data_IF_990252565449
#
_entry.id   IF_990252565449
#
_cell.length_a   1.000
_cell.length_b   1.000
_cell.length_c   1.000
_cell.angle_alpha   90.00
_cell.angle_beta   90.00
_cell.angle_gamma   90.00
#
_symmetry.space_group_name_H-M   'P 1'
#
loop_
_entity.id
_entity.type
_entity.pdbx_description
1 polymer ?
#
# COMPACT_ATOMS: atom_id res chain seq x y z
N UNK A 1 20.84 25.63 -17.87
CA UNK A 1 22.15 25.64 -16.69
C UNK A 1 21.41 25.12 -15.23
N UNK A 2 21.43 23.58 -15.05
CA UNK A 2 21.16 22.77 -14.06
C UNK A 2 21.41 21.46 -13.89
N UNK A 3 21.93 20.66 -14.91
CA UNK A 3 22.10 19.00 -14.57
C UNK A 3 23.57 18.82 -13.39
N UNK A 4 24.57 19.68 -13.36
CA UNK A 4 25.33 19.56 -12.68
C UNK A 4 24.84 18.76 -11.01
N UNK A 5 24.18 19.37 -10.02
CA UNK A 5 23.54 19.35 -9.00
C UNK A 5 22.55 18.23 -8.51
N UNK A 6 21.85 17.57 -9.71
CA UNK A 6 20.80 16.25 -9.48
C UNK A 6 21.49 15.20 -8.99
N UNK A 7 22.71 14.60 -9.47
CA UNK A 7 23.72 13.75 -8.72
C UNK A 7 23.96 13.25 -7.66
N UNK A 8 23.94 14.35 -6.54
CA UNK A 8 24.06 14.27 -5.06
C UNK A 8 23.08 14.37 -4.43
N UNK A 9 21.55 13.98 -5.42
CA UNK A 9 20.12 13.84 -4.25
C UNK A 9 20.13 12.75 -3.96
N UNK A 10 19.91 12.33 -2.56
CA UNK A 10 19.54 11.05 -2.37
C UNK A 10 18.55 10.43 -2.69
N UNK A 11 18.46 9.22 -2.54
CA UNK A 11 17.30 8.76 -2.55
C UNK A 11 16.26 8.07 -1.61
N UNK A 12 16.36 8.81 -0.75
CA UNK A 12 15.13 9.07 0.81
C UNK A 12 14.31 9.80 0.22
N UNK A 13 13.02 9.55 1.22
CA UNK A 13 12.08 10.77 1.17
C UNK A 13 12.36 11.69 1.47
N UNK A 14 11.83 13.05 1.31
CA UNK A 14 12.09 14.44 2.14
C UNK A 14 10.95 15.80 1.05
N UNK A 15 11.45 16.99 1.63
CA UNK A 15 10.99 17.17 0.76
C UNK A 15 11.81 18.49 0.00
N UNK A 16 11.46 19.10 -1.21
CA UNK A 16 12.51 19.88 -1.73
C UNK A 16 11.92 20.86 -2.62
N UNK A 17 12.82 22.39 -2.92
CA UNK A 17 12.74 22.97 -3.03
C UNK A 17 13.29 24.01 -4.13
N UNK A 18 12.30 24.13 -4.95
CA UNK A 18 12.82 25.48 -6.30
C UNK A 18 12.91 26.76 -5.32
N UNK A 19 13.73 27.45 -6.06
CA UNK A 19 14.30 28.94 -5.78
C UNK A 19 14.47 29.87 -6.71
N UNK A 20 13.67 31.02 -6.67
CA UNK A 20 14.53 31.99 -7.23
C UNK A 20 15.03 33.04 -6.60
N UNK A 21 16.24 33.28 -7.03
CA UNK A 21 17.02 34.33 -6.08
C UNK A 21 17.03 33.67 -4.37
N UNK A 22 16.64 34.51 -3.61
CA UNK A 22 16.28 33.86 -2.02
C UNK A 22 14.78 33.80 -1.63
N UNK A 23 13.98 33.76 -3.03
CA UNK A 23 12.40 33.08 -2.53
C UNK A 23 12.58 31.70 -2.88
N UNK A 24 11.54 31.13 -1.94
CA UNK A 24 11.20 29.57 -2.50
C UNK A 24 9.73 30.37 -3.03
N UNK A 25 10.04 29.49 -4.38
CA UNK A 25 9.03 29.70 -5.33
C UNK A 25 7.85 28.66 -5.54
N UNK A 26 8.07 27.32 -5.07
CA UNK A 26 7.84 25.72 -5.14
C UNK A 26 8.44 25.31 -3.99
N UNK A 27 7.10 24.59 -3.60
CA UNK A 27 7.93 22.99 -2.76
C UNK A 27 7.12 21.76 -2.73
N UNK A 28 7.97 20.74 -2.74
CA UNK A 28 7.18 19.51 -2.84
C UNK A 28 7.32 18.36 -2.32
N UNK A 29 7.16 17.63 -2.02
CA UNK A 29 7.56 16.05 -1.14
C UNK A 29 7.89 15.28 -2.48
N UNK A 30 8.88 14.38 -1.69
CA UNK A 30 8.71 12.93 -2.78
C UNK A 30 9.21 11.55 -1.90
N UNK A 31 8.55 10.74 -2.10
CA UNK A 31 9.07 9.35 -1.25
C UNK A 31 10.57 8.36 -1.77
N UNK A 32 11.02 9.70 -2.87
CA UNK A 32 12.48 9.35 -3.73
C UNK A 32 13.05 10.58 -4.42
N UNK A 33 13.67 11.60 -3.02
CA UNK A 33 13.72 12.94 -3.73
C UNK A 33 15.17 12.75 -5.49
N UNK A 34 15.77 11.80 -5.38
CA UNK A 34 16.69 11.62 -6.64
C UNK A 34 15.69 11.07 -7.68
N UNK A 35 14.64 10.17 -7.78
CA UNK A 35 14.05 9.94 -8.79
C UNK A 35 12.71 11.25 -9.24
N UNK A 36 12.56 11.83 -8.48
CA UNK A 36 11.13 12.75 -8.21
C UNK A 36 12.23 14.21 -8.75
N UNK A 37 13.33 14.35 -8.67
CA UNK A 37 13.23 15.83 -9.10
C UNK A 37 14.40 15.55 -10.69
N UNK A 38 14.84 14.14 -10.47
CA UNK A 38 15.03 13.41 -11.96
C UNK A 38 13.82 13.58 -13.05
N UNK A 39 12.53 13.25 -12.93
CA UNK A 39 11.35 13.49 -13.55
C UNK A 39 11.38 15.13 -14.12
N UNK A 40 11.49 15.89 -13.20
CA UNK A 40 11.56 17.57 -13.72
C UNK A 40 12.66 18.06 -14.94
N UNK A 41 13.41 16.85 -15.58
CA UNK A 41 14.26 17.09 -16.91
C UNK A 41 14.18 16.05 -17.57
N UNK A 42 13.49 14.81 -17.72
CA UNK A 42 12.81 14.04 -18.31
C UNK A 42 11.53 15.11 -19.39
N UNK A 43 12.14 15.43 -20.87
CA UNK A 43 11.62 16.64 -21.75
C UNK A 43 10.31 15.93 -21.79
N UNK A 44 9.62 14.35 -21.75
CA UNK A 44 8.26 13.73 -22.58
C UNK A 44 7.36 13.54 -21.37
N UNK A 45 7.56 14.86 -20.25
CA UNK A 45 6.22 14.43 -19.23
C UNK A 45 5.98 15.79 -18.97
N UNK A 46 6.48 16.71 -19.19
CA UNK A 46 5.99 18.13 -17.86
C UNK A 46 5.06 19.06 -18.16
N UNK A 47 4.11 18.84 -17.56
CA UNK A 47 2.99 20.22 -17.98
C UNK A 47 3.87 21.61 -17.81
N UNK A 48 3.56 22.61 -19.24
CA UNK A 48 3.70 23.91 -19.56
C UNK A 48 4.02 24.70 -18.01
N UNK A 49 3.75 24.28 -17.18
CA UNK A 49 3.32 25.54 -15.86
C UNK A 49 4.68 25.44 -14.79
N UNK A 50 5.15 23.45 -14.85
CA UNK A 50 5.92 23.30 -14.49
C UNK A 50 7.26 23.72 -15.20
N UNK A 51 7.38 23.72 -16.75
CA UNK A 51 8.46 23.90 -17.47
C UNK A 51 8.85 25.40 -16.77
N UNK A 52 7.67 26.33 -17.02
CA UNK A 52 8.27 27.73 -16.57
C UNK A 52 8.90 28.22 -15.21
N UNK A 53 8.26 27.10 -13.90
CA UNK A 53 8.88 27.11 -12.85
C UNK A 53 9.81 26.42 -12.90
N UNK A 54 10.84 25.48 -13.81
CA UNK A 54 11.77 24.81 -14.11
C UNK A 54 12.78 25.90 -14.82
N UNK A 55 12.43 27.09 -15.78
CA UNK A 55 13.61 28.22 -16.58
C UNK A 55 13.61 28.85 -15.18
N UNK A 56 12.76 29.77 -14.57
CA UNK A 56 12.54 31.12 -13.48
C UNK A 56 13.52 30.53 -12.27
N UNK A 57 13.26 29.28 -12.31
CA UNK A 57 14.12 28.21 -10.89
C UNK A 57 15.63 28.83 -10.94
N UNK A 58 16.28 29.11 -10.09
CA UNK A 58 18.18 29.60 -10.41
C UNK A 58 19.10 28.15 -9.05
N UNK A 59 18.22 27.65 -8.56
CA UNK A 59 18.48 26.81 -7.07
C UNK A 59 17.48 25.99 -6.70
N UNK A 60 17.82 24.72 -6.45
CA UNK A 60 16.40 23.84 -6.37
C UNK A 60 17.78 22.81 -4.76
N UNK A 61 17.23 23.13 -3.83
CA UNK A 61 17.57 22.53 -2.43
C UNK A 61 16.14 21.59 -2.06
N UNK A 62 16.74 20.48 -0.65
CA UNK A 62 16.05 19.61 -0.22
C UNK A 62 16.31 19.17 0.90
N UNK A 63 15.55 18.55 1.83
CA UNK A 63 15.73 18.06 3.29
C UNK A 63 15.35 17.11 3.19
N UNK A 64 15.83 16.26 3.73
CA UNK A 64 15.66 14.48 4.08
C UNK A 64 14.60 14.28 4.85
N UNK A 65 13.64 13.43 5.43
CA UNK A 65 13.08 13.01 6.60
C UNK A 65 12.68 11.56 6.05
N UNK A 66 12.68 11.04 7.52
CA UNK A 66 12.66 9.23 8.00
C UNK A 66 11.69 8.51 7.07
N UNK A 67 10.20 9.41 6.65
CA UNK A 67 9.20 8.92 6.28
C UNK A 67 8.90 9.54 5.16
N UNK A 68 7.52 8.95 4.20
CA UNK A 68 6.65 10.05 3.18
C UNK A 68 5.68 10.78 4.31
N UNK A 69 5.07 10.00 5.24
CA UNK A 69 3.96 10.89 6.11
C UNK A 69 4.80 12.39 7.02
N UNK A 70 6.03 11.89 7.06
CA UNK A 70 7.02 13.25 7.70
C UNK A 70 6.97 13.90 6.35
N UNK A 71 7.30 13.85 5.54
CA UNK A 71 7.90 14.64 4.12
C UNK A 71 6.15 15.12 3.34
N UNK A 72 5.13 14.81 3.91
CA UNK A 72 3.81 15.26 3.93
C UNK A 72 3.52 16.03 4.44
N UNK A 73 3.58 16.19 6.14
CA UNK A 73 3.16 16.94 7.09
C UNK A 73 4.30 18.20 6.81
N UNK A 74 5.42 17.98 6.65
CA UNK A 74 7.29 18.54 6.53
C UNK A 74 6.43 19.54 5.19
N UNK A 75 6.15 19.19 3.69
CA UNK A 75 5.42 20.02 2.89
C UNK A 75 4.25 20.94 3.17
N UNK A 76 3.39 20.30 4.11
CA UNK A 76 2.19 21.22 4.46
C UNK A 76 2.57 22.24 5.13
N UNK A 77 3.70 22.40 6.36
CA UNK A 77 3.87 23.02 7.21
C UNK A 77 4.76 24.42 6.36
N UNK A 78 5.57 23.70 5.27
CA UNK A 78 6.52 24.67 4.52
C UNK A 78 5.38 25.39 3.39
N UNK A 79 4.55 25.01 2.64
CA UNK A 79 3.61 25.74 2.05
C UNK A 79 3.14 26.56 3.28
N UNK A 80 2.25 26.63 4.02
CA UNK A 80 1.70 27.20 4.88
C UNK A 80 2.14 28.34 5.11
N UNK A 81 3.65 28.50 5.84
CA UNK A 81 4.50 28.86 5.69
C UNK A 81 4.92 30.15 5.21
N UNK A 82 5.09 29.71 3.80
CA UNK A 82 6.01 30.22 2.66
C UNK A 82 5.16 30.78 1.70
N UNK A 83 3.66 30.28 1.40
CA UNK A 83 2.92 30.41 0.12
C UNK A 83 3.62 30.53 -1.18
N UNK A 84 4.49 29.76 -1.46
CA UNK A 84 5.25 29.72 -2.82
C UNK A 84 4.17 29.64 -3.63
N UNK A 85 4.77 31.00 -4.70
CA UNK A 85 3.64 31.55 -5.82
C UNK A 85 3.37 29.97 -6.66
N UNK A 86 4.01 28.71 -7.49
CA UNK A 86 3.87 27.98 -8.24
C UNK A 86 3.09 26.87 -7.33
N UNK A 87 3.18 26.63 -6.14
CA UNK A 87 1.78 25.82 -5.19
C UNK A 87 0.26 26.71 -5.45
N UNK A 88 0.92 27.81 -5.74
CA UNK A 88 -0.94 28.26 -5.68
C UNK A 88 -1.23 28.68 -7.15
N UNK A 89 -0.50 28.69 -8.29
CA UNK A 89 -0.32 28.74 -9.49
C UNK A 89 -0.55 27.70 -10.13
N UNK A 90 0.13 26.45 -9.60
CA UNK A 90 -0.30 25.27 -10.62
C UNK A 90 -1.05 24.58 -10.16
N UNK A 91 -2.65 25.26 -9.67
CA UNK A 91 -3.54 24.45 -9.98
C UNK A 91 -4.50 24.62 -10.26
N UNK A 92 -4.71 23.68 -11.32
CA UNK A 92 -6.01 23.39 -12.15
C UNK A 92 -7.24 23.10 -11.33
N UNK A 93 -7.98 23.91 -10.40
CA UNK A 93 -9.92 23.69 -10.43
C UNK A 93 -9.03 22.75 -8.90
N UNK A 94 -8.45 21.88 -8.76
CA UNK A 94 -8.04 21.24 -7.55
C UNK A 94 -7.69 21.80 -6.42
N UNK A 95 -8.58 21.80 -5.18
CA UNK A 95 -8.71 22.74 -3.84
C UNK A 95 -7.89 21.82 -3.01
N UNK A 96 -7.04 22.52 -2.50
CA UNK A 96 -5.95 21.99 -1.32
C UNK A 96 -6.74 20.79 -0.27
N UNK A 97 -6.48 20.00 -0.06
CA UNK A 97 -6.92 19.07 1.27
C UNK A 97 -6.42 18.97 2.37
N UNK A 98 -7.89 19.57 3.40
CA UNK A 98 -7.72 19.51 4.77
C UNK A 98 -8.43 18.60 5.31
N UNK A 99 -8.00 18.30 6.62
CA UNK A 99 -8.35 16.81 7.65
C UNK A 99 -9.04 17.63 8.73
N UNK A 100 -10.61 17.64 8.58
CA UNK A 100 -11.49 18.41 9.88
C UNK A 100 -11.41 17.34 10.73
N UNK A 101 -11.51 17.90 11.92
CA UNK A 101 -11.70 17.32 13.04
C UNK A 101 -13.06 18.40 13.74
N UNK A 102 -13.86 17.44 14.21
CA UNK A 102 -15.11 18.23 15.02
C UNK A 102 -15.33 18.24 16.51
N UNK A 103 -15.81 19.16 17.35
CA UNK A 103 -15.94 18.76 18.20
C UNK A 103 -16.51 18.33 19.35
N UNK A 104 -17.37 17.47 19.12
CA UNK A 104 -18.02 16.42 19.88
C UNK A 104 -17.05 15.76 20.56
N UNK A 105 -17.87 15.18 21.50
CA UNK A 105 -16.87 14.63 22.90
C UNK A 105 -16.07 12.94 22.20
N UNK A 106 -16.76 12.53 20.76
CA UNK A 106 -15.42 11.57 20.17
C UNK A 106 -14.99 12.78 19.05
N UNK A 107 -14.65 13.24 18.20
CA UNK A 107 -14.16 13.94 17.17
C UNK A 107 -14.44 12.88 15.74
N UNK A 108 -15.11 13.85 14.98
CA UNK A 108 -15.00 12.56 13.37
C UNK A 108 -13.92 13.35 12.62
N UNK A 109 -13.02 12.59 12.33
CA UNK A 109 -12.51 12.77 11.04
C UNK A 109 -12.76 12.69 9.51
N UNK A 110 -12.38 13.76 9.05
CA UNK A 110 -12.91 13.67 7.41
C UNK A 110 -12.13 14.74 6.81
N UNK A 111 -12.12 14.51 5.20
CA UNK A 111 -11.54 15.14 4.21
C UNK A 111 -12.42 15.83 3.66
N UNK A 112 -11.72 17.21 3.34
CA UNK A 112 -12.49 18.24 2.74
C UNK A 112 -11.78 19.46 1.96
N UNK A 113 -12.34 19.99 1.20
CA UNK A 113 -11.48 21.14 -0.24
C UNK A 113 -11.74 22.21 0.49
N UNK A 114 -12.81 22.78 1.24
CA UNK A 114 -13.66 23.61 1.66
C UNK A 114 -13.71 23.88 3.13
N UNK A 115 -12.31 24.14 3.59
CA UNK A 115 -12.49 24.24 5.18
C UNK A 115 -13.44 25.97 4.89
N UNK A 116 -14.01 25.49 6.60
CA UNK A 116 -15.02 26.79 6.43
C UNK A 116 -14.68 27.56 7.15
N UNK A 117 -14.52 28.89 6.95
CA UNK A 117 -14.08 29.67 7.62
C UNK A 117 -14.76 30.69 9.15
N UNK A 118 -13.81 30.13 10.02
CA UNK A 118 -15.23 30.36 11.55
C UNK A 118 -15.24 31.96 11.59
N UNK A 119 -15.47 32.97 10.51
CA UNK A 119 -15.54 34.30 10.41
C UNK A 119 -16.36 34.91 9.48
N UNK A 120 -17.08 33.73 8.71
CA UNK A 120 -17.84 34.33 7.38
C UNK A 120 -19.01 34.85 8.23
N UNK A 121 -19.13 36.09 7.01
CA UNK A 121 -20.48 37.02 7.36
C UNK A 121 -21.43 36.56 7.06
N UNK A 122 -21.30 35.54 6.17
CA UNK A 122 -22.67 34.39 6.05
C UNK A 122 -22.74 33.55 6.26
N UNK A 123 -23.13 32.90 7.28
CA UNK A 123 -23.80 31.74 7.62
C UNK A 123 -24.88 30.69 6.80
N UNK A 124 -24.35 29.80 6.07
CA UNK A 124 -25.23 29.15 4.95
C UNK A 124 -26.18 28.79 6.26
N UNK A 125 -27.17 27.77 5.61
CA UNK A 125 -28.76 27.39 6.22
C UNK A 125 -28.48 26.55 7.20
N UNK A 126 -27.22 25.96 7.44
CA UNK A 126 -26.65 25.21 8.66
C UNK A 126 -26.31 25.82 9.91
N UNK A 127 -26.92 27.32 10.25
CA UNK A 127 -27.12 27.93 11.22
C UNK A 127 -26.81 28.19 12.50
N UNK A 128 -26.44 26.89 12.93
CA UNK A 128 -26.42 26.57 14.57
C UNK A 128 -25.43 25.30 15.09
N UNK A 129 -24.26 25.12 14.14
CA UNK A 129 -23.33 24.03 14.51
C UNK A 129 -22.10 24.79 14.01
N UNK A 130 -21.71 25.89 14.17
CA UNK A 130 -20.78 26.81 13.28
C UNK A 130 -19.89 27.58 13.75
N UNK A 131 -19.08 26.81 14.79
CA UNK A 131 -18.26 27.60 15.23
C UNK A 131 -17.09 26.39 15.71
N UNK A 132 -17.18 25.06 15.28
CA UNK A 132 -16.30 23.87 16.07
C UNK A 132 -15.91 23.08 14.84
N UNK A 133 -15.00 23.13 14.52
CA UNK A 133 -14.54 22.30 13.25
C UNK A 133 -13.17 22.69 12.85
N UNK A 134 -11.91 22.28 13.71
CA UNK A 134 -10.72 22.55 13.39
C UNK A 134 -10.09 21.77 12.14
N UNK A 135 -9.35 22.69 10.99
CA UNK A 135 -8.62 21.73 10.11
C UNK A 135 -7.00 21.92 10.01
N UNK A 136 -6.43 20.93 9.82
CA UNK A 136 -5.70 20.82 9.60
C UNK A 136 -4.61 20.69 7.83
N UNK A 137 -3.76 21.27 7.33
CA UNK A 137 -3.90 21.32 6.06
C UNK A 137 -2.65 22.77 5.92
N UNK A 138 -2.43 23.27 4.48
CA UNK A 138 -3.04 22.62 3.02
C UNK A 138 -2.32 21.10 2.96
N UNK A 139 -2.62 20.15 2.34
CA UNK A 139 -2.37 18.97 1.99
C UNK A 139 -2.75 19.39 0.72
N UNK A 140 -1.20 18.40 -0.36
CA UNK A 140 -1.09 18.86 -1.92
C UNK A 140 -1.78 17.69 -2.68
N UNK A 141 -1.94 16.40 -1.92
CA UNK A 141 -2.47 15.18 -2.98
C UNK A 141 -2.92 14.93 -2.01
N UNK A 142 -4.61 14.19 -2.29
CA UNK A 142 -5.83 13.72 -1.63
C UNK A 142 -5.61 12.22 -1.69
N UNK A 143 -4.95 11.43 -2.27
CA UNK A 143 -5.00 9.88 -2.01
C UNK A 143 -3.62 9.69 -1.13
N UNK A 144 -2.63 10.40 -0.97
CA UNK A 144 -1.78 10.12 0.05
C UNK A 144 -2.35 10.53 1.58
N UNK A 145 -2.67 11.44 1.73
CA UNK A 145 -3.43 12.06 2.81
C UNK A 145 -4.51 10.88 3.31
N UNK A 146 -5.13 10.66 2.70
CA UNK A 146 -5.83 9.56 2.72
C UNK A 146 -5.79 7.86 2.95
N UNK A 147 -4.27 7.78 2.63
CA UNK A 147 -3.61 6.41 2.74
C UNK A 147 -3.27 7.02 4.33
N UNK A 148 -2.32 8.34 4.25
CA UNK A 148 -1.82 8.33 5.75
C UNK A 148 -2.92 7.98 6.42
N UNK A 149 -4.37 8.42 6.94
CA UNK A 149 -5.33 8.72 7.74
C UNK A 149 -5.94 6.82 7.66
N UNK A 150 -5.38 6.33 7.00
CA UNK A 150 -6.12 4.35 6.85
C UNK A 150 -5.01 3.91 7.48
N UNK A 151 -3.70 4.30 7.46
CA UNK A 151 -2.57 3.58 8.25
C UNK A 151 -2.91 4.07 9.65
N UNK A 152 -2.99 5.23 10.18
CA UNK A 152 -3.46 6.13 11.57
C UNK A 152 -4.64 5.31 12.21
N UNK A 153 -5.48 5.02 11.00
CA UNK A 153 -7.00 4.11 12.26
C UNK A 153 -6.32 3.07 12.32
N UNK A 154 -5.47 1.73 12.13
CA UNK A 154 -4.96 1.15 13.02
C UNK A 154 -4.16 0.98 13.50
N UNK A 155 -3.55 2.24 14.12
CA UNK A 155 -2.98 2.55 15.39
C UNK A 155 -3.50 3.04 16.62
N UNK A 156 -4.47 4.43 15.80
CA UNK A 156 -5.41 5.12 16.46
C UNK A 156 -6.71 4.70 16.47
N UNK A 157 -8.02 4.18 16.68
CA UNK A 157 -8.94 3.99 16.10
C UNK A 157 -9.90 5.45 15.83
N UNK A 158 -10.30 5.72 15.17
CA UNK A 158 -10.87 7.24 15.12
C UNK A 158 -12.48 7.22 13.57
N UNK A 159 -13.47 7.99 14.56
CA UNK A 159 -15.01 8.38 13.55
C UNK A 159 -15.24 8.97 12.57
N UNK A 160 -15.62 8.49 12.05
CA UNK A 160 -15.90 9.10 10.53
C UNK A 160 -17.74 9.69 10.09
N UNK A 161 -18.55 8.63 10.96
CA UNK A 161 -19.75 8.99 10.72
C UNK A 161 -20.76 9.52 12.35
N UNK A 162 -21.50 10.49 11.96
CA UNK A 162 -22.74 11.12 12.60
C UNK A 162 -23.51 9.72 13.05
N UNK A 163 -23.62 9.32 14.16
CA UNK A 163 -24.31 8.38 14.89
C UNK A 163 -24.16 6.46 14.98
N UNK A 164 -25.39 6.22 15.07
CA UNK A 164 -25.21 4.73 15.15
C UNK A 164 -24.64 4.17 14.09
N UNK A 165 -23.95 3.05 14.07
CA UNK A 165 -22.60 2.04 13.36
C UNK A 165 -23.61 0.87 12.62
N UNK A 166 -25.14 1.57 12.49
CA UNK A 166 -25.71 0.03 11.67
C UNK A 166 -24.72 -0.44 10.62
N UNK A 167 -24.24 0.30 9.68
CA UNK A 167 -23.61 0.18 8.82
C UNK A 167 -22.35 0.06 8.38
N UNK A 168 -21.71 0.63 9.27
CA UNK A 168 -19.45 1.28 9.33
C UNK A 168 -19.01 -0.05 9.56
N UNK A 169 -18.47 -0.25 8.68
CA UNK A 169 -17.39 -1.09 8.19
C UNK A 169 -16.10 -0.96 9.08
N UNK A 170 -15.68 -0.18 9.63
CA UNK A 170 -14.66 0.18 10.43
C UNK A 170 -15.17 0.06 11.59
N UNK A 171 -16.54 -0.21 12.50
CA UNK A 171 -16.92 -0.17 13.80
C UNK A 171 -17.08 -1.83 13.84
N UNK A 172 -17.23 -2.54 12.38
CA UNK A 172 -17.60 -4.12 12.37
C UNK A 172 -15.68 -4.60 12.40
N UNK A 173 -15.03 -3.77 12.07
CA UNK A 173 -13.44 -4.32 12.15
C UNK A 173 -12.69 -3.77 13.75
N UNK A 174 -13.40 -2.84 14.32
CA UNK A 174 -12.78 -2.39 15.78
C UNK A 174 -11.89 -1.63 15.25
N UNK A 175 -12.33 -0.60 14.65
CA UNK A 175 -11.21 0.19 14.20
C UNK A 175 -11.95 1.77 14.48
N UNK A 176 -13.23 1.87 14.67
CA UNK A 176 -13.83 3.11 14.61
C UNK A 176 -14.62 2.83 16.00
N UNK A 177 -14.44 3.87 16.91
CA UNK A 177 -14.54 3.81 19.18
C UNK A 177 -15.84 3.65 19.01
N UNK A 178 -16.67 4.29 18.18
CA UNK A 178 -18.06 4.84 18.46
C UNK A 178 -19.08 3.43 18.51
N UNK A 179 -19.98 3.24 19.01
CA UNK A 179 -21.61 2.39 18.95
C UNK A 179 -22.50 3.25 19.61
N UNK A 180 -23.69 3.15 19.41
CA UNK A 180 -24.84 3.06 19.70
C UNK A 180 -24.78 3.85 21.41
N UNK A 181 -24.23 2.79 21.94
CA UNK A 181 -23.92 2.64 23.76
C UNK A 181 -22.49 2.90 24.18
N UNK A 182 -22.29 3.57 23.48
CA UNK A 182 -21.13 4.29 24.01
C UNK A 182 -20.50 4.75 25.28
N UNK A 183 -19.53 4.28 25.84
CA UNK A 183 -19.61 4.71 27.59
C UNK A 183 -18.87 6.13 27.59
N UNK A 184 -18.35 6.90 28.33
CA UNK A 184 -17.52 8.23 28.85
C UNK A 184 -16.28 7.31 28.39
N UNK A 185 -15.97 6.18 28.64
CA UNK A 185 -14.41 5.92 28.72
C UNK A 185 -14.25 5.19 27.24
N UNK A 186 -15.44 5.05 26.45
CA UNK A 186 -14.66 5.00 25.05
C UNK A 186 -14.96 6.55 24.56
N UNK A 187 -15.17 7.28 24.58
CA UNK A 187 -15.24 8.61 24.31
C UNK A 187 -14.03 9.23 24.67
N UNK A 188 -13.47 8.97 25.91
CA UNK A 188 -12.45 9.41 26.30
C UNK A 188 -11.00 8.81 25.38
N UNK A 189 -11.20 7.49 25.26
CA UNK A 189 -10.09 6.73 24.10
C UNK A 189 -10.15 7.45 23.13
N UNK A 190 -10.97 7.62 22.55
CA UNK A 190 -11.76 8.70 21.12
C UNK A 190 -10.88 9.52 20.92
N UNK A 191 -11.01 10.38 22.66
CA UNK A 191 -10.21 11.66 22.42
C UNK A 191 -8.38 11.58 22.57
N UNK A 192 -8.49 10.67 23.40
CA UNK A 192 -6.99 10.69 23.15
C UNK A 192 -6.36 10.15 21.87
N UNK A 193 -7.17 9.10 20.81
CA UNK A 193 -6.64 8.65 19.82
C UNK A 193 -6.58 9.86 18.77
N UNK A 194 -7.51 11.09 18.66
CA UNK A 194 -7.86 12.03 18.01
C UNK A 194 -6.46 13.12 18.22
N UNK A 195 -6.00 13.30 19.51
CA UNK A 195 -4.83 14.23 20.06
C UNK A 195 -3.46 13.34 19.32
N UNK A 196 -3.48 12.41 19.21
CA UNK A 196 -2.51 11.58 18.72
C UNK A 196 -2.29 11.77 16.94
N UNK A 197 -3.66 11.30 16.49
CA UNK A 197 -3.19 11.72 15.29
C UNK A 197 -3.20 13.34 14.59
N UNK A 198 -3.88 14.49 15.90
CA UNK A 198 -3.68 15.95 15.61
C UNK A 198 -2.17 16.02 15.90
N UNK A 199 -1.22 15.36 16.80
CA UNK A 199 0.04 15.95 16.81
C UNK A 199 0.60 15.09 15.82
N UNK A 200 0.45 13.83 14.87
CA UNK A 200 1.22 13.07 14.23
C UNK A 200 1.05 14.12 12.69
N UNK A 201 -0.12 15.23 12.26
CA UNK A 201 -0.68 15.81 11.24
C UNK A 201 0.50 17.29 11.35
N UNK A 202 0.59 17.83 12.67
CA UNK A 202 1.08 18.59 12.67
C UNK A 202 2.62 18.74 13.22
N UNK A 203 2.92 17.55 13.10
CA UNK A 203 4.78 17.59 12.99
C UNK A 203 5.15 17.39 14.74
N UNK A 204 3.83 17.04 15.59
CA UNK A 204 4.46 17.21 17.03
C UNK A 204 4.90 15.70 17.64
N UNK A 205 5.09 15.09 16.94
CA UNK A 205 5.94 13.12 16.74
C UNK A 205 6.29 13.03 18.31
N UNK A 206 7.75 13.57 18.06
CA UNK A 206 8.51 13.40 18.97
C UNK A 206 7.66 13.79 21.08
N UNK A 207 7.05 14.35 20.79
CA UNK A 207 6.08 14.66 21.94
C UNK A 207 4.89 13.38 22.56
N UNK A 208 4.43 13.45 21.28
CA UNK A 208 3.25 11.75 21.21
C UNK A 208 4.41 10.79 21.60
N UNK A 209 5.55 10.35 20.76
CA UNK A 209 6.20 9.01 21.68
C UNK A 209 6.24 9.15 22.93
N UNK A 210 6.42 10.07 23.90
CA UNK A 210 7.49 10.56 25.05
C UNK A 210 5.83 10.52 25.95
N UNK A 211 5.06 10.71 25.63
CA UNK A 211 3.56 10.76 26.15
C UNK A 211 2.85 9.76 26.36
N UNK A 212 3.08 8.64 25.12
CA UNK A 212 2.74 7.27 25.09
C UNK A 212 3.65 6.59 26.00
N UNK A 213 4.90 6.77 25.79
CA UNK A 213 5.98 6.29 26.95
C UNK A 213 6.04 6.30 28.16
N UNK A 214 5.74 7.61 28.61
CA UNK A 214 5.38 7.66 29.85
C UNK A 214 4.01 7.23 30.39
N UNK A 215 3.01 7.21 29.90
CA UNK A 215 1.69 6.43 30.27
C UNK A 215 1.81 5.11 30.33
N UNK A 216 2.45 4.45 29.05
CA UNK A 216 2.47 2.80 29.36
C UNK A 216 3.55 2.71 31.06
N UNK A 217 4.64 3.10 31.07
CA UNK A 217 5.06 3.36 32.35
C UNK A 217 4.49 3.29 33.55
N UNK A 218 3.68 4.57 33.75
CA UNK A 218 2.68 4.25 34.90
C UNK A 218 1.67 3.50 34.66
N UNK A 219 1.24 2.70 33.82
CA UNK A 219 0.18 1.64 33.53
C UNK A 219 0.88 0.42 34.29
N UNK A 220 2.23 -0.18 33.93
CA UNK A 220 3.18 -0.77 34.17
C UNK A 220 3.10 -1.02 35.84
N UNK A 221 3.39 0.21 35.61
CA UNK A 221 3.35 0.61 37.79
C UNK A 221 2.10 0.35 38.46
N UNK A 222 1.36 0.43 38.07
CA UNK A 222 -0.08 0.45 38.54
C UNK A 222 -0.68 -1.18 38.17
N UNK A 223 0.20 -1.88 37.74
CA UNK A 223 -0.29 -3.66 37.44
C UNK A 223 -1.30 -3.66 36.19
N UNK A 224 -1.34 -2.98 35.32
CA UNK A 224 -2.55 -2.60 34.52
C UNK A 224 -1.35 -3.18 32.82
N UNK A 225 -0.87 -4.54 33.10
CA UNK A 225 -0.31 -5.28 32.10
C UNK A 225 -0.73 -4.73 30.71
N UNK A 226 -2.26 -5.50 30.53
CA UNK A 226 -2.49 -5.10 29.31
C UNK A 226 -2.77 -3.50 28.74
N UNK A 227 -3.30 -2.43 29.07
CA UNK A 227 -3.09 -1.31 28.67
C UNK A 227 -1.61 -0.99 28.28
N UNK A 228 -0.75 -0.97 29.27
CA UNK A 228 0.67 -1.26 28.92
C UNK A 228 1.04 -1.60 27.08
N UNK A 229 0.71 -2.74 27.33
CA UNK A 229 0.82 -3.74 26.49
C UNK A 229 0.24 -2.87 25.09
N UNK A 230 -0.96 -2.32 25.42
CA UNK A 230 -1.73 -1.98 23.81
C UNK A 230 -0.74 -0.60 23.46
N UNK A 231 -0.27 0.07 24.48
CA UNK A 231 0.09 1.39 24.14
C UNK A 231 1.81 1.30 23.71
N UNK A 232 2.25 0.06 23.95
CA UNK A 232 4.09 -0.66 23.14
C UNK A 232 3.64 -0.97 21.88
N UNK A 233 2.92 -1.58 21.82
CA UNK A 233 2.40 -2.30 20.23
C UNK A 233 1.89 -0.87 19.35
N UNK A 234 1.51 0.04 20.05
CA UNK A 234 0.80 1.57 19.01
C UNK A 234 2.01 1.93 18.93
N UNK A 235 3.11 2.35 20.35
CA UNK A 235 4.05 2.93 19.66
C UNK A 235 5.32 2.27 18.83
N UNK A 236 5.50 0.86 18.70
CA UNK A 236 5.50 -0.01 18.03
C UNK A 236 5.11 0.48 16.86
N UNK A 237 3.94 0.18 16.40
CA UNK A 237 3.55 0.65 14.63
C UNK A 237 3.66 1.67 14.52
N UNK A 238 3.95 2.80 15.70
CA UNK A 238 3.98 4.35 14.95
C UNK A 238 5.64 4.62 14.57
N UNK A 239 6.27 3.68 15.22
CA UNK A 239 7.85 3.70 14.77
C UNK A 239 7.80 2.91 13.83
N UNK A 240 7.10 1.97 13.22
CA UNK A 240 7.40 0.98 12.50
C UNK A 240 6.78 1.77 11.12
N UNK A 241 5.56 2.69 11.09
CA UNK A 241 5.43 3.54 9.87
C UNK A 241 6.28 4.57 9.65
N UNK A 242 6.87 5.05 10.56
CA UNK A 242 8.28 6.28 10.68
C UNK A 242 9.62 5.30 10.48
N UNK A 243 9.90 4.34 10.29
CA UNK A 243 11.13 3.31 10.28
C UNK A 243 11.12 2.73 8.91
N UNK A 244 9.72 2.20 8.59
CA UNK A 244 10.21 1.51 7.55
C UNK A 244 9.78 1.94 6.17
N UNK A 245 11.08 2.01 5.23
CA UNK A 245 10.65 2.15 3.89
C UNK A 245 9.27 0.98 3.41
N UNK A 246 8.77 1.16 2.46
CA UNK A 246 7.77 0.06 1.73
C UNK A 246 6.51 -0.11 2.46
N UNK A 247 5.78 0.55 2.32
CA UNK A 247 4.14 0.01 2.67
C UNK A 247 2.85 0.98 2.33
N UNK A 248 2.60 0.70 1.76
CA UNK A 248 1.88 1.32 0.39
C UNK A 248 2.26 3.18 0.54
N UNK A 249 2.95 2.30 -1.59
CA UNK A 249 2.94 3.09 -2.63
C UNK A 249 2.00 2.20 -3.30
N UNK A 250 1.23 2.52 -4.39
CA UNK A 250 0.97 1.77 -5.49
C UNK A 250 1.80 2.32 -6.52
N UNK A 251 2.75 3.19 -6.84
CA UNK A 251 3.49 3.68 -7.31
C UNK A 251 4.64 3.04 -7.30
N UNK A 252 4.98 2.21 -6.35
CA UNK A 252 6.34 1.21 -5.72
C UNK A 252 6.28 -0.07 -6.80
N UNK A 253 6.18 0.12 -8.23
CA UNK A 253 7.28 -0.52 -8.96
C UNK A 253 8.87 -0.10 -8.24
N UNK A 254 8.77 -0.33 -7.48
CA UNK A 254 10.13 -0.05 -6.46
C UNK A 254 11.28 -0.13 -7.89
N UNK A 255 11.85 1.06 -8.04
CA UNK A 255 13.28 0.73 -8.97
C UNK A 255 14.37 -0.01 -8.32
N UNK A 256 14.10 -1.51 -8.14
CA UNK A 256 14.92 -2.08 -7.70
C UNK A 256 15.91 -2.56 -8.69
N UNK A 257 16.81 -1.80 -7.97
CA UNK A 257 18.14 -1.64 -8.91
C UNK A 257 19.22 -2.75 -9.21
N UNK A 258 18.83 -3.53 -7.69
CA UNK A 258 19.61 -4.67 -7.43
C UNK A 258 19.04 -5.71 -6.61
N UNK A 259 18.33 -6.86 -7.48
CA UNK A 259 17.95 -7.81 -7.26
C UNK A 259 19.48 -8.55 -7.38
N UNK A 260 19.93 -8.70 -5.98
CA UNK A 260 21.27 -9.31 -6.00
C UNK A 260 20.57 -11.10 -5.69
N UNK A 261 20.99 -12.08 -6.32
CA UNK A 261 20.65 -13.24 -6.24
C UNK A 261 21.90 -13.30 -5.27
N UNK A 262 22.57 -12.68 -4.68
CA UNK A 262 23.92 -12.71 -3.54
C UNK A 262 23.28 -13.24 -2.09
N UNK A 263 22.02 -12.61 -2.24
CA UNK A 263 21.37 -12.08 -1.02
C UNK A 263 20.88 -13.92 0.02
N UNK A 264 20.66 -14.48 -1.27
CA UNK A 264 20.00 -15.98 -1.45
C UNK A 264 20.71 -17.36 -0.53
N UNK A 265 20.54 -18.00 0.25
CA UNK A 265 20.88 -19.14 0.24
C UNK A 265 21.39 -20.28 -1.16
N UNK A 266 22.55 -20.64 -0.74
CA UNK A 266 23.16 -21.12 -2.27
C UNK A 266 22.21 -22.63 -1.78
N UNK A 267 21.81 -23.22 -1.54
CA UNK A 267 20.86 -24.12 -1.63
C UNK A 267 19.60 -23.87 -1.89
N UNK A 268 18.85 -22.49 -2.09
CA UNK A 268 17.49 -22.18 -2.49
C UNK A 268 18.39 -21.70 -4.33
N UNK A 269 19.59 -21.75 -4.51
CA UNK A 269 19.88 -20.73 -5.71
C UNK A 269 20.01 -21.43 -6.56
N UNK A 270 20.05 -22.99 -6.29
CA UNK A 270 20.16 -23.99 -8.06
C UNK A 270 18.30 -24.24 -7.96
N UNK A 271 17.60 -23.83 -7.39
CA UNK A 271 16.11 -23.97 -7.49
C UNK A 271 15.54 -23.51 -8.34
N UNK A 272 15.74 -21.95 -8.35
CA UNK A 272 15.71 -20.83 -8.91
C UNK A 272 15.97 -20.85 -10.90
N UNK A 273 15.42 -19.90 -11.23
CA UNK A 273 15.54 -19.62 -12.72
C UNK A 273 17.26 -19.19 -12.77
N UNK A 274 18.07 -19.77 -13.98
CA UNK A 274 19.50 -19.44 -13.89
C UNK A 274 19.51 -18.24 -14.86
N UNK A 275 18.81 -16.92 -14.34
CA UNK A 275 19.03 -15.96 -15.34
C UNK A 275 18.60 -14.82 -14.62
N UNK A 276 18.65 -13.06 -14.56
CA UNK A 276 18.61 -12.29 -13.74
C UNK A 276 16.89 -12.38 -13.15
N UNK A 277 16.73 -12.23 -11.66
CA UNK A 277 15.56 -11.85 -11.58
C UNK A 277 14.79 -10.98 -11.89
N UNK A 278 15.15 -10.04 -12.55
CA UNK A 278 14.56 -9.12 -13.40
C UNK A 278 13.41 -9.41 -14.76
N UNK A 279 14.28 -10.11 -14.86
CA UNK A 279 13.71 -10.86 -16.24
C UNK A 279 12.82 -12.31 -16.09
N UNK A 280 12.57 -12.75 -14.81
CA UNK A 280 11.74 -13.75 -14.70
C UNK A 280 10.14 -13.27 -14.98
N UNK A 281 9.76 -13.80 -15.56
CA UNK A 281 8.42 -14.04 -15.61
C UNK A 281 7.41 -15.15 -14.61
N UNK A 282 6.92 -14.34 -13.69
CA UNK A 282 6.52 -14.65 -12.63
C UNK A 282 4.99 -14.72 -12.63
N UNK A 283 3.87 -15.77 -12.39
CA UNK A 283 2.35 -15.64 -12.60
C UNK A 283 2.14 -16.07 -11.24
N UNK A 284 0.90 -15.31 -10.44
CA UNK A 284 0.88 -15.25 -8.83
C UNK A 284 -0.62 -16.22 -9.10
N UNK A 285 -0.82 -17.05 -8.16
CA UNK A 285 -2.12 -17.39 -8.23
C UNK A 285 -2.73 -17.73 -6.46
N UNK A 286 -4.06 -16.99 -6.49
CA UNK A 286 -5.20 -17.00 -5.49
C UNK A 286 -6.11 -17.50 -5.44
N UNK A 287 -6.56 -18.23 -4.61
CA UNK A 287 -8.29 -19.04 -4.51
C UNK A 287 -9.27 -17.80 -3.57
N UNK A 288 -10.07 -17.67 -3.86
CA UNK A 288 -11.15 -16.93 -3.38
C UNK A 288 -12.42 -17.36 -3.29
N UNK A 289 -12.93 -18.08 -2.30
CA UNK A 289 -13.79 -18.41 -1.95
C UNK A 289 -15.20 -18.24 -1.07
N UNK A 290 -16.49 -17.37 -1.15
CA UNK A 290 -17.25 -17.09 -0.32
C UNK A 290 -18.72 -17.90 0.15
N UNK A 291 -18.34 -18.28 0.76
CA UNK A 291 -19.96 -18.98 1.38
C UNK A 291 -20.53 -20.05 0.24
N UNK A 292 -20.34 -20.41 -0.68
CA UNK A 292 -20.88 -21.58 -1.40
C UNK A 292 -20.93 -21.70 -2.55
N UNK A 293 -21.41 -20.25 -3.04
CA UNK A 293 -21.89 -19.81 -4.31
C UNK A 293 -21.06 -19.34 -5.77
N UNK A 294 -20.10 -19.15 -5.66
CA UNK A 294 -19.07 -18.77 -6.49
C UNK A 294 -17.60 -18.86 -6.60
N UNK A 295 -17.28 -19.70 -6.09
CA UNK A 295 -15.24 -19.74 -6.34
C UNK A 295 -14.58 -18.65 -6.90
N UNK A 296 -14.21 -18.47 -7.21
CA UNK A 296 -13.11 -17.59 -8.40
C UNK A 296 -11.31 -17.88 -7.56
N UNK A 297 -10.78 -18.29 -8.93
CA UNK A 297 -9.52 -17.69 -8.54
C UNK A 297 -8.79 -17.03 -9.44
N UNK A 298 -8.09 -16.04 -9.07
CA UNK A 298 -7.03 -15.40 -9.68
C UNK A 298 -5.20 -15.27 -10.11
N UNK A 299 -5.32 -14.88 -11.27
CA UNK A 299 -3.60 -15.17 -11.95
C UNK A 299 -3.22 -13.64 -12.20
N UNK A 300 -2.49 -13.20 -11.79
CA UNK A 300 -1.25 -12.02 -11.89
C UNK A 300 -0.03 -12.18 -12.58
N UNK A 301 0.27 -11.70 -13.51
CA UNK A 301 1.63 -11.78 -14.30
C UNK A 301 2.50 -10.87 -14.02
N UNK A 302 3.82 -11.07 -13.90
CA UNK A 302 4.67 -10.14 -13.26
C UNK A 302 6.21 -10.33 -14.36
N UNK A 303 6.68 -9.09 -14.97
CA UNK A 303 8.20 -9.44 -15.32
C UNK A 303 9.32 -8.97 -14.40
N UNK A 304 9.34 -9.62 -13.56
CA UNK A 304 10.39 -9.61 -12.17
C UNK A 304 8.98 -8.79 -10.81
N UNK A 305 9.61 -7.47 -11.03
CA UNK A 305 8.56 -6.51 -10.18
C UNK A 305 7.31 -6.20 -10.82
N UNK A 306 7.43 -5.79 -12.21
CA UNK A 306 6.64 -5.08 -13.10
C UNK A 306 5.05 -5.78 -13.56
N UNK A 307 4.52 -5.40 -12.89
CA UNK A 307 3.17 -6.34 -13.81
C UNK A 307 2.69 -6.09 -14.94
N UNK A 308 2.49 -6.69 -15.44
CA UNK A 308 2.02 -7.21 -16.47
C UNK A 308 0.59 -7.64 -16.72
N UNK A 309 -0.60 -6.22 -16.77
CA UNK A 309 -1.73 -6.35 -16.26
C UNK A 309 -2.61 -6.63 -17.54
N UNK A 310 -2.29 -6.77 -18.72
CA UNK A 310 -3.20 -7.21 -19.76
C UNK A 310 -2.61 -9.37 -20.11
N UNK A 311 -1.95 -9.39 -18.90
CA UNK A 311 -2.14 -10.69 -18.53
C UNK A 311 -2.72 -10.95 -17.37
N UNK A 312 -3.53 -10.48 -16.64
CA UNK A 312 -4.47 -10.91 -15.52
C UNK A 312 -5.43 -11.81 -16.18
N UNK A 313 -5.82 -12.99 -15.71
CA UNK A 313 -7.03 -13.68 -15.63
C UNK A 313 -7.52 -13.44 -14.58
N UNK A 314 -9.20 -14.02 -14.83
CA UNK A 314 -9.86 -14.88 -13.44
C UNK A 314 -10.58 -15.84 -14.09
N UNK A 315 -10.22 -16.86 -13.09
CA UNK A 315 -11.11 -17.97 -13.24
C UNK A 315 -12.75 -18.28 -12.57
N UNK A 316 -13.76 -18.40 -13.04
CA UNK A 316 -14.67 -18.95 -12.10
C UNK A 316 -14.70 -20.69 -12.44
N UNK A 317 -14.47 -21.08 -11.04
CA UNK A 317 -14.64 -22.63 -10.73
C UNK A 317 -15.69 -23.33 -11.50
N UNK A 318 -15.34 -24.54 -11.83
CA UNK A 318 -16.72 -24.65 -12.74
C UNK A 318 -17.04 -26.26 -12.46
N UNK A 319 -15.89 -27.25 -11.35
CA UNK A 319 -15.97 -28.32 -11.77
C UNK A 319 -15.84 -29.10 -9.85
N UNK A 320 -15.03 -28.04 -9.27
CA UNK A 320 -14.84 -28.25 -7.67
C UNK A 320 -16.27 -27.85 -7.19
N UNK A 321 -17.20 -28.66 -6.82
CA UNK A 321 -17.82 -28.60 -5.40
C UNK A 321 -17.59 -28.15 -4.05
N UNK A 322 -18.54 -27.55 -3.47
CA UNK A 322 -18.10 -27.26 -1.72
C UNK A 322 -16.92 -26.64 -1.74
N UNK A 323 -16.18 -26.14 -0.94
CA UNK A 323 -15.17 -25.44 -0.38
C UNK A 323 -13.56 -25.82 -0.44
N UNK A 324 -13.09 -26.59 -1.51
CA UNK A 324 -11.77 -27.07 -1.54
C UNK A 324 -10.72 -26.58 -2.55
N UNK A 325 -10.30 -25.64 -1.81
CA UNK A 325 -9.11 -24.72 -2.36
C UNK A 325 -8.07 -25.30 -3.23
N UNK A 326 -7.69 -26.49 -2.36
CA UNK A 326 -6.86 -27.23 -3.30
C UNK A 326 -6.99 -27.63 -4.73
N UNK A 327 -8.28 -28.52 -4.63
CA UNK A 327 -9.06 -28.96 -5.96
C UNK A 327 -9.63 -27.67 -7.12
N UNK A 328 -9.36 -26.21 -6.21
CA UNK A 328 -9.99 -25.21 -7.14
C UNK A 328 -8.79 -25.04 -7.55
N UNK A 329 -7.65 -24.91 -7.01
CA UNK A 329 -6.09 -24.39 -7.74
C UNK A 329 -5.82 -25.53 -8.32
N UNK A 330 -5.98 -26.66 -8.55
CA UNK A 330 -5.82 -27.70 -9.46
C UNK A 330 -6.33 -27.58 -10.75
N UNK A 331 -8.03 -26.93 -10.26
CA UNK A 331 -8.33 -27.01 -11.88
C UNK A 331 -8.47 -25.57 -13.00
N UNK A 332 -7.81 -24.43 -11.87
CA UNK A 332 -7.69 -23.03 -12.49
C UNK A 332 -5.60 -23.49 -13.26
N UNK A 333 -5.17 -24.35 -12.47
CA UNK A 333 -3.97 -24.34 -13.40
C UNK A 333 -3.73 -25.62 -14.45
N UNK A 334 -4.37 -26.63 -14.21
CA UNK A 334 -4.78 -27.55 -15.52
C UNK A 334 -5.58 -26.72 -16.71
N UNK A 335 -6.42 -25.69 -16.34
CA UNK A 335 -7.23 -24.75 -17.60
C UNK A 335 -6.46 -23.33 -17.92
N UNK A 336 -5.33 -23.00 -17.47
CA UNK A 336 -4.17 -22.36 -17.49
C UNK A 336 -3.25 -23.11 -19.03
N UNK A 337 -2.39 -24.14 -18.23
CA UNK A 337 -1.85 -24.91 -18.95
C UNK A 337 -1.78 -25.62 -20.38
N UNK A 338 -3.64 -25.84 -20.45
CA UNK A 338 -4.32 -25.42 -21.48
C UNK A 338 -4.23 -24.94 -22.89
N UNK A 339 -4.47 -23.86 -22.17
CA UNK A 339 -3.70 -22.77 -22.58
C UNK A 339 -2.66 -21.91 -23.49
N UNK A 340 -1.41 -22.94 -23.20
CA UNK A 340 0.01 -22.84 -23.30
C UNK A 340 -0.13 -22.26 -24.83
N UNK A 341 -0.52 -22.22 -25.58
CA UNK A 341 -0.30 -22.34 -27.22
C UNK A 341 -0.59 -20.45 -26.93
N UNK A 342 -1.27 -19.54 -26.70
CA UNK A 342 -2.00 -18.46 -26.26
C UNK A 342 -0.89 -18.05 -25.72
N UNK A 343 -0.94 -18.31 -24.03
CA UNK A 343 0.12 -17.72 -22.59
C UNK A 343 1.33 -18.42 -22.97
N UNK A 344 2.23 -18.25 -23.55
CA UNK A 344 3.56 -19.24 -23.28
C UNK A 344 3.64 -19.31 -21.46
N UNK A 345 4.39 -20.00 -20.79
CA UNK A 345 4.75 -20.31 -19.82
C UNK A 345 5.13 -19.75 -18.60
N UNK A 346 5.38 -19.09 -17.71
CA UNK A 346 6.06 -18.22 -16.90
C UNK A 346 7.33 -19.46 -16.57
N UNK A 347 8.37 -18.62 -16.04
CA UNK A 347 9.47 -19.14 -15.14
C UNK A 347 9.22 -19.85 -14.13
N UNK A 348 7.94 -19.28 -13.23
CA UNK A 348 7.36 -19.28 -11.25
C UNK A 348 6.13 -19.42 -11.71
N UNK A 349 5.58 -20.04 -11.47
CA UNK A 349 4.06 -20.27 -10.43
C UNK A 349 4.20 -19.94 -8.96
N UNK A 350 4.08 -18.70 -8.62
CA UNK A 350 3.99 -18.78 -7.26
C UNK A 350 2.54 -18.71 -7.17
N UNK A 351 2.73 -19.72 -5.50
CA UNK A 351 1.09 -19.71 -4.89
C UNK A 351 0.72 -19.52 -3.38
N UNK A 352 -0.58 -19.01 -3.64
CA UNK A 352 -0.34 -18.39 -2.33
C UNK A 352 -1.04 -19.61 -1.56
N UNK A 353 -0.13 -20.42 -0.66
CA UNK A 353 -0.05 -21.63 0.02
C UNK A 353 0.67 -21.94 0.27
N UNK A 354 0.44 -23.08 0.83
CA UNK A 354 1.52 -24.06 1.44
C UNK A 354 1.89 -24.97 0.45
N UNK A 355 2.56 -26.21 1.45
CA UNK A 355 2.37 -27.71 0.51
C UNK A 355 1.47 -28.52 0.07
N UNK A 356 -0.09 -28.57 0.47
CA UNK A 356 -1.31 -29.16 -0.10
C UNK A 356 -1.22 -28.63 -1.30
N UNK A 357 -1.14 -26.63 -1.57
CA UNK A 357 -2.00 -26.35 -2.79
C UNK A 357 -0.48 -26.52 -3.88
N UNK A 358 0.70 -26.19 -3.14
CA UNK A 358 1.70 -26.87 -4.05
C UNK A 358 2.06 -28.11 -4.75
N UNK A 359 1.60 -28.98 -4.09
CA UNK A 359 1.77 -30.56 -4.61
C UNK A 359 0.43 -30.54 -5.67
N UNK A 360 -0.85 -29.65 -5.18
CA UNK A 360 -1.77 -30.04 -5.81
C UNK A 360 -1.29 -29.21 -7.48
N UNK A 361 -0.99 -28.16 -7.70
CA UNK A 361 0.20 -27.96 -9.10
C UNK A 361 0.90 -28.27 -9.84
N UNK A 362 1.36 -29.13 -8.73
CA UNK A 362 2.90 -29.76 -9.58
C UNK A 362 2.30 -31.02 -9.96
N UNK A 363 0.87 -31.82 -9.49
CA UNK A 363 0.28 -32.86 -10.10
C UNK A 363 -0.16 -32.49 -11.58
N UNK A 364 -0.76 -31.10 -11.26
CA UNK A 364 -1.87 -31.01 -12.63
C UNK A 364 -0.41 -30.76 -13.83
N UNK A 365 0.74 -30.18 -13.09
CA UNK A 365 2.22 -29.91 -13.97
C UNK A 365 2.05 -30.88 -14.74
N UNK A 366 2.62 -32.14 -14.06
CA UNK A 366 3.38 -33.49 -13.79
C UNK A 366 2.35 -33.94 -14.98
N UNK A 367 0.73 -34.00 -14.65
CA UNK A 367 -0.18 -34.55 -15.45
C UNK A 367 -0.06 -33.95 -17.42
N UNK A 368 -0.12 -32.66 -17.20
CA UNK A 368 -0.19 -31.93 -18.50
C UNK A 368 0.99 -32.20 -19.31
N UNK A 369 2.61 -32.46 -18.41
CA UNK A 369 3.13 -32.65 -19.73
C UNK A 369 3.31 -33.68 -19.69
N UNK A 370 2.96 -34.59 -19.45
CA UNK A 370 2.54 -35.89 -20.16
C UNK A 370 1.77 -35.87 -21.36
N UNK A 371 0.61 -35.35 -21.35
CA UNK A 371 -0.21 -35.19 -22.13
C UNK A 371 -0.16 -34.01 -23.45
N UNK A 372 1.25 -32.96 -23.15
CA UNK A 372 1.40 -32.33 -23.82
C UNK A 372 2.68 -32.95 -24.38
N UNK A 373 3.02 -34.34 -24.16
CA UNK A 373 4.23 -34.82 -24.96
C UNK A 373 3.91 -35.57 -26.26
N UNK A 374 2.65 -35.37 -25.75
CA UNK A 374 2.03 -36.14 -27.30
C UNK A 374 1.20 -35.11 -28.35
N UNK A 375 1.46 -34.36 -28.29
CA UNK A 375 1.46 -32.79 -29.36
C UNK A 375 2.45 -32.79 -30.16
N UNK A 376 2.14 -32.29 -31.43
CA UNK A 376 3.93 -32.69 -32.02
C UNK A 376 3.92 -30.37 -31.93
N UNK A 377 2.88 -29.65 -31.48
CA UNK A 377 3.20 -28.49 -31.26
C UNK A 377 3.16 -28.08 -29.56
N UNK A 378 3.58 -28.48 -28.37
CA UNK A 378 3.90 -28.99 -27.42
C UNK A 378 4.88 -28.63 -27.65
N UNK A 379 6.08 -27.81 -26.60
CA UNK A 379 7.72 -27.74 -26.43
C UNK A 379 7.75 -29.04 -26.60
N UNK A 380 8.99 -29.62 -27.20
CA UNK A 380 9.51 -30.94 -26.94
C UNK A 380 10.87 -30.28 -26.88
N UNK A 381 11.43 -30.90 -26.19
CA UNK A 381 13.04 -30.93 -25.90
C UNK A 381 13.09 -30.14 -24.39
N UNK A 382 13.88 -29.39 -24.13
CA UNK A 382 14.34 -28.67 -23.11
C UNK A 382 13.78 -27.30 -22.12
N UNK A 383 12.72 -27.08 -23.07
CA UNK A 383 11.98 -26.20 -22.14
C UNK A 383 11.60 -26.61 -21.00
N UNK A 384 12.00 -25.76 -19.65
CA UNK A 384 12.16 -26.03 -18.42
C UNK A 384 11.04 -25.84 -18.31
N UNK A 385 10.52 -26.86 -17.28
CA UNK A 385 8.61 -26.71 -16.79
C UNK A 385 9.00 -25.14 -15.68
N UNK A 386 7.93 -24.58 -15.23
CA UNK A 386 7.92 -23.31 -14.30
C UNK A 386 7.74 -24.02 -12.95
N UNK A 387 8.98 -23.30 -12.41
CA UNK A 387 9.16 -23.48 -10.81
C UNK A 387 8.22 -23.24 -10.23
N UNK A 388 7.94 -24.08 -8.91
CA UNK A 388 6.47 -24.35 -8.29
C UNK A 388 7.31 -23.36 -7.03
N UNK A 389 6.58 -22.15 -6.51
CA UNK A 389 6.94 -21.57 -4.67
C UNK A 389 5.40 -21.28 -4.07
N UNK A 390 5.90 -21.73 -3.33
CA UNK A 390 4.21 -21.69 -2.24
C UNK A 390 4.99 -20.38 -1.64
N UNK A 391 4.47 -19.14 -0.72
CA UNK A 391 4.46 -18.42 -0.20
C UNK A 391 3.45 -18.18 1.32
N UNK A 392 3.64 -18.97 2.55
CA UNK A 392 2.83 -18.80 3.52
C UNK A 392 2.64 -17.50 4.15
N UNK A 393 1.66 -17.32 4.45
CA UNK A 393 1.31 -15.80 4.82
C UNK A 393 1.10 -15.94 6.64
N UNK A 394 1.68 -16.32 7.12
CA UNK A 394 1.79 -16.78 8.50
C UNK A 394 3.88 -16.13 8.96
N UNK A 395 4.63 -16.67 8.27
CA UNK A 395 5.76 -16.85 8.13
C UNK A 395 6.57 -16.27 6.96
N UNK A 396 6.27 -15.73 5.87
CA UNK A 396 6.45 -15.38 4.92
C UNK A 396 7.95 -16.50 4.56
N UNK A 397 7.67 -17.66 4.40
CA UNK A 397 8.21 -18.88 4.29
C UNK A 397 8.48 -19.28 2.75
N UNK A 398 9.06 -19.47 1.91
CA UNK A 398 9.25 -20.12 0.64
C UNK A 398 9.25 -21.80 0.48
N UNK A 399 8.05 -22.66 -0.03
CA UNK A 399 8.04 -23.54 -0.32
C UNK A 399 8.15 -24.32 -1.76
N UNK A 400 9.16 -25.13 -1.40
CA UNK A 400 9.37 -26.02 -2.68
C UNK A 400 9.14 -27.41 -2.62
N UNK A 401 8.88 -27.79 -4.22
CA UNK A 401 7.76 -28.91 -4.39
C UNK A 401 9.15 -29.89 -4.23
N UNK A 402 10.75 -29.71 -4.06
CA UNK A 402 12.04 -30.18 -4.13
C UNK A 402 12.84 -30.55 -3.01
N UNK A 403 12.27 -29.54 -1.95
CA UNK A 403 12.50 -29.53 -0.97
C UNK A 403 11.67 -29.68 0.22
N UNK A 404 11.65 -30.52 1.52
CA UNK A 404 11.06 -31.10 2.30
C UNK A 404 10.61 -29.71 3.47
N UNK A 405 11.88 -28.90 3.62
CA UNK A 405 11.95 -27.68 4.80
C UNK A 405 11.52 -26.79 3.94
N UNK A 406 10.71 -25.55 4.22
CA UNK A 406 10.87 -24.31 3.72
C UNK A 406 12.03 -23.60 4.13
N UNK A 407 11.90 -22.53 3.34
CA UNK A 407 13.44 -21.49 2.98
C UNK A 407 12.52 -20.30 4.07
N UNK A 408 13.13 -20.08 5.01
CA UNK A 408 12.96 -18.45 5.54
C UNK A 408 14.27 -17.78 4.97
N UNK A 409 13.44 -16.21 4.33
CA UNK A 409 14.46 -16.05 4.08
C UNK A 409 14.17 -13.98 4.92
N UNK A 410 15.50 -13.44 5.08
CA UNK A 410 15.40 -12.22 5.92
C UNK A 410 13.98 -11.12 5.21
N UNK A 411 13.34 -10.21 5.73
CA UNK A 411 12.38 -9.71 5.41
C UNK A 411 12.72 -8.93 4.82
N UNK A 412 13.74 -8.45 4.39
CA UNK A 412 14.41 -7.41 3.74
C UNK A 412 15.00 -7.81 2.13
N UNK A 413 15.04 -9.04 1.88
CA UNK A 413 15.65 -9.89 1.04
C UNK A 413 14.84 -9.21 -0.27
N UNK A 414 15.47 -9.20 -1.42
CA UNK A 414 15.24 -8.45 -2.57
C UNK A 414 13.57 -9.58 -3.28
N UNK A 415 13.93 -10.66 -3.26
CA UNK A 415 13.17 -11.84 -3.88
C UNK A 415 12.26 -11.90 -3.31
N UNK A 416 12.18 -11.85 -1.92
CA UNK A 416 11.31 -11.92 -0.83
C UNK A 416 10.03 -11.31 -1.25
N UNK A 417 10.63 -10.03 -1.03
CA UNK A 417 9.73 -9.17 -1.20
C UNK A 417 9.23 -8.82 -2.66
N UNK A 418 9.80 -9.46 -3.61
CA UNK A 418 9.45 -9.44 -4.99
C UNK A 418 8.21 -10.32 -4.93
N UNK A 419 8.51 -11.63 -4.59
CA UNK A 419 7.46 -12.44 -3.80
C UNK A 419 6.12 -12.35 -3.47
N UNK A 420 6.25 -11.71 -2.18
CA UNK A 420 4.92 -10.97 -1.65
C UNK A 420 4.30 -9.62 -2.49
N UNK A 421 5.50 -8.89 -3.44
CA UNK A 421 4.49 -7.91 -3.86
C UNK A 421 3.33 -8.77 -5.19
N UNK A 422 3.86 -10.09 -5.63
CA UNK A 422 3.00 -10.38 -6.38
C UNK A 422 2.05 -11.52 -5.93
N UNK A 423 1.96 -12.00 -4.95
CA UNK A 423 1.08 -12.58 -3.92
C UNK A 423 -0.22 -11.45 -3.73
N UNK A 424 0.61 -10.31 -3.04
CA UNK A 424 -0.22 -9.00 -2.34
C UNK A 424 -1.20 -9.12 -3.48
N UNK A 425 -0.80 -8.28 -4.96
CA UNK A 425 -1.43 -8.50 -6.00
C UNK A 425 -2.34 -9.29 -7.13
N UNK A 426 -2.12 -10.45 -6.91
CA UNK A 426 -2.61 -11.57 -6.56
C UNK A 426 -4.41 -11.73 -6.07
N UNK A 427 -3.55 -11.65 -4.64
CA UNK A 427 -4.96 -11.48 -3.44
C UNK A 427 -5.50 -10.10 -3.89
N UNK A 428 -5.02 -8.76 -3.90
CA UNK A 428 -6.07 -7.37 -4.06
C UNK A 428 -7.14 -7.72 -5.49
N UNK A 429 -6.20 -8.44 -6.48
CA UNK A 429 -6.89 -8.74 -7.97
C UNK A 429 -7.74 -9.65 -7.71
N UNK A 430 -8.00 -10.73 -6.85
CA UNK A 430 -9.27 -11.42 -6.32
C UNK A 430 -10.40 -10.54 -5.83
N UNK A 431 -9.66 -10.00 -5.14
CA UNK A 431 -11.24 -8.63 -3.94
C UNK A 431 -11.77 -8.06 -4.96
N UNK A 432 -11.09 -7.65 -5.81
CA UNK A 432 -11.63 -6.31 -6.73
C UNK A 432 -12.89 -6.93 -7.94
N UNK A 433 -12.56 -8.37 -7.77
CA UNK A 433 -13.77 -9.40 -8.97
C UNK A 433 -15.14 -9.12 -7.61
N UNK A 434 -15.28 -9.34 -6.58
CA UNK A 434 -15.93 -9.76 -5.77
C UNK A 434 -17.18 -7.99 -5.53
N UNK A 435 -16.60 -7.16 -5.86
CA UNK A 435 -16.74 -5.49 -5.51
C UNK A 435 -17.71 -5.56 -6.92
N UNK A 436 -17.15 -5.80 -7.99
CA UNK A 436 -17.73 -5.65 -9.50
C UNK A 436 -18.92 -6.79 -9.06
N UNK A 437 -18.79 -7.81 -9.21
CA UNK A 437 -20.49 -9.00 -8.85
C UNK A 437 -20.90 -8.01 -8.53
N UNK A 438 -21.21 -8.21 -6.95
CA UNK A 438 -21.59 -7.19 -6.14
C UNK A 438 -22.80 -6.33 -6.39
N UNK A 439 -21.82 -5.38 -7.34
CA UNK A 439 -22.43 -4.07 -8.30
C UNK A 439 -23.17 -4.21 -9.28
N UNK A 440 -22.82 -5.22 -9.87
CA UNK A 440 -23.39 -6.10 -11.42
C UNK A 440 -24.90 -7.14 -10.23
N UNK A 441 -25.18 -7.18 -9.15
CA UNK A 441 -26.42 -7.92 -8.39
C UNK A 441 -27.23 -7.02 -8.33
N UNK A 442 -26.83 -6.17 -7.66
CA UNK A 442 -27.55 -4.71 -6.88
C UNK A 442 -28.24 -3.56 -8.00
N UNK A 443 -27.80 -3.89 -9.51
CA UNK A 443 -28.42 -3.11 -10.52
C UNK A 443 -29.49 -4.06 -11.22
N UNK A 444 -29.37 -5.07 -10.97
CA UNK A 444 -30.53 -6.03 -11.28
C UNK A 444 -32.27 -6.90 -10.22
N UNK A 445 -31.59 -6.23 -9.37
CA UNK A 445 -32.91 -5.74 -8.29
C UNK A 445 -33.07 -4.38 -8.13
#
# INVERSE_FOLDING_TARGET
MAPKKINKTPTTSGVYFFWQKNKIIYVGKAANLKSRLSSYFNKSNIDSRKTSMIQIANKITWRRTSSSIEALVLESLLIKKHKPQFNVALRDDKQYFYVGFTKEECPRVFLTHQPQNPNSKFPGRAGQIQNSIEYIGPFTEGHTIKSTLKMLRHIFPYCTHKGLPKNCLWYALGLCPLSANSTSEEAAACRKNIEAIRDILRGNNKNLVRRLEKEMTKLAKEENFEGATKLRDQMTALKNIYAHQNVLNQEQYVNFKQHSLYDLPEGLLKYLPRKDPREWRIEGYDISNIQGQEATGSLVSFAGSKPLKNLYKKFRIKTVKGANDVAMMREIIGRRLNHYKEWPLPDIFLIDGGRPQINAVNNALFEWSHFASTDIEAPRGKQKLPIIIGLAKRNEELYLTTVKKPYALNKNNSVLLMFMCVRDESHRFAKSYHSKLHKKAMLFE
#
